data_IF_133720450504
#
_entry.id   IF_133720450504
#
_cell.length_a   1.000
_cell.length_b   1.000
_cell.length_c   1.000
_cell.angle_alpha   90.00
_cell.angle_beta   90.00
_cell.angle_gamma   90.00
#
_symmetry.space_group_name_H-M   'P 1'
#
loop_
_entity.id
_entity.type
_entity.pdbx_description
1 polymer ?
#
# COMPACT_ATOMS: atom_id res chain seq x y z
N UNK A 1 -16.35 11.97 -20.45
CA UNK A 1 -16.76 10.07 -20.35
C UNK A 1 -16.04 10.12 -18.98
N UNK A 2 -16.94 9.56 -18.10
CA UNK A 2 -17.10 8.87 -16.86
C UNK A 2 -16.24 7.75 -16.70
N UNK A 3 -15.10 8.63 -16.17
CA UNK A 3 -14.26 7.45 -15.66
C UNK A 3 -14.47 6.50 -14.06
N UNK A 4 -15.48 5.70 -14.54
CA UNK A 4 -15.73 4.37 -13.63
C UNK A 4 -14.86 3.81 -12.93
N UNK A 5 -14.35 4.02 -12.04
CA UNK A 5 -12.80 3.86 -11.38
C UNK A 5 -13.98 3.20 -9.88
N UNK A 6 -13.45 1.83 -9.71
CA UNK A 6 -14.05 1.17 -8.72
C UNK A 6 -12.86 0.50 -7.95
N UNK A 7 -12.59 0.14 -6.59
CA UNK A 7 -11.94 -0.34 -5.65
C UNK A 7 -12.61 -1.06 -4.61
N UNK A 8 -11.52 -2.20 -4.29
CA UNK A 8 -12.08 -3.08 -3.38
C UNK A 8 -10.60 -2.99 -2.97
N UNK A 9 -10.58 -2.75 -1.45
CA UNK A 9 -9.23 -2.60 -0.30
C UNK A 9 -9.60 -3.55 0.42
N UNK A 10 -8.87 -4.45 0.87
CA UNK A 10 -8.96 -5.89 2.29
C UNK A 10 -7.32 -5.47 3.31
N UNK A 11 -7.82 -5.44 4.08
CA UNK A 11 -6.56 -5.60 5.13
C UNK A 11 -6.98 -6.03 6.65
N UNK A 12 -5.78 -6.40 6.72
CA UNK A 12 -5.75 -7.59 8.26
C UNK A 12 -4.39 -6.56 9.11
N UNK A 13 -4.78 -6.53 10.48
CA UNK A 13 -3.96 -5.60 10.94
C UNK A 13 -4.05 -6.49 12.85
N UNK A 14 -2.73 -6.93 13.30
CA UNK A 14 -2.34 -7.71 14.52
C UNK A 14 -1.92 -7.33 15.23
N UNK A 15 -1.85 -6.95 16.25
CA UNK A 15 -0.98 -6.28 17.66
C UNK A 15 -0.81 -7.70 18.46
N UNK A 16 0.92 -7.75 18.35
CA UNK A 16 1.59 -8.96 19.02
C UNK A 16 2.31 -7.93 20.37
N UNK A 17 1.92 -7.92 21.50
CA UNK A 17 3.06 -7.09 22.47
C UNK A 17 3.23 -5.92 22.22
N UNK A 18 4.67 -5.57 21.65
CA UNK A 18 5.32 -4.72 21.66
C UNK A 18 5.67 -4.31 19.86
N UNK A 19 5.13 -5.46 18.85
CA UNK A 19 5.05 -5.75 17.45
C UNK A 19 3.99 -5.32 17.54
N UNK A 20 3.48 -4.31 16.16
CA UNK A 20 2.09 -4.66 15.43
C UNK A 20 2.63 -5.17 13.83
N UNK A 21 1.80 -5.73 13.23
CA UNK A 21 1.67 -6.23 11.98
C UNK A 21 0.37 -5.78 11.61
N UNK A 22 0.56 -4.91 9.91
CA UNK A 22 -0.45 -4.98 8.76
C UNK A 22 0.05 -5.48 7.63
N UNK A 23 -1.37 -6.06 6.67
CA UNK A 23 -1.08 -6.67 5.55
C UNK A 23 -2.38 -5.92 4.92
N UNK A 24 -1.80 -5.40 3.80
CA UNK A 24 -3.31 -4.78 3.55
C UNK A 24 -3.07 -5.31 1.49
N UNK A 25 -4.26 -5.21 0.71
CA UNK A 25 -4.30 -5.63 -0.67
C UNK A 25 -5.33 -4.77 -1.20
N UNK A 26 -5.00 -3.97 -2.46
CA UNK A 26 -6.08 -3.87 -2.75
C UNK A 26 -6.73 -3.83 -4.27
N UNK A 27 -7.26 -4.34 -4.60
CA UNK A 27 -7.72 -4.56 -6.04
C UNK A 27 -8.53 -3.65 -6.73
N UNK A 28 -8.56 -3.23 -7.91
CA UNK A 28 -9.21 -2.12 -8.40
C UNK A 28 -9.04 -1.72 -10.01
N UNK A 29 -10.15 -1.20 -10.57
CA UNK A 29 -9.77 -0.80 -11.76
C UNK A 29 -9.89 0.85 -12.53
N UNK A 30 -8.85 1.29 -12.89
CA UNK A 30 -9.28 2.71 -13.62
C UNK A 30 -9.22 2.31 -15.21
N UNK A 31 -10.37 3.28 -15.97
CA UNK A 31 -10.34 3.58 -16.80
C UNK A 31 -10.29 2.00 -17.71
N UNK A 32 -10.54 1.36 -16.72
CA UNK A 32 -10.62 -0.21 -18.05
C UNK A 32 -9.46 -1.10 -17.98
N UNK A 33 -8.24 -0.92 -16.84
CA UNK A 33 -7.29 -1.39 -16.70
C UNK A 33 -7.08 -1.36 -15.02
N UNK A 34 -6.36 -3.02 -14.86
CA UNK A 34 -5.99 -3.71 -14.04
C UNK A 34 -5.32 -3.13 -12.91
N UNK A 35 -5.40 -2.68 -11.86
CA UNK A 35 -4.77 -2.22 -10.75
C UNK A 35 -4.74 -2.88 -9.55
N UNK A 36 -3.36 -3.52 -9.35
CA UNK A 36 -3.10 -4.00 -8.09
C UNK A 36 -1.99 -3.91 -7.11
N UNK A 37 -2.68 -3.00 -5.53
CA UNK A 37 -1.76 -2.76 -4.68
C UNK A 37 -1.58 -3.81 -3.31
N UNK A 38 -0.37 -3.92 -2.67
CA UNK A 38 -0.29 -4.73 -1.60
C UNK A 38 0.79 -4.12 -1.15
N UNK A 39 0.72 -3.62 0.59
CA UNK A 39 1.40 -2.90 1.50
C UNK A 39 1.27 -4.33 2.72
N UNK A 40 2.26 -4.00 3.28
CA UNK A 40 3.01 -4.30 4.14
C UNK A 40 3.22 -3.75 5.30
N UNK A 41 3.36 -3.80 6.36
CA UNK A 41 3.32 -2.95 7.90
C UNK A 41 3.90 -3.55 9.06
N UNK A 42 5.39 -3.05 9.59
CA UNK A 42 5.61 -3.62 10.75
C UNK A 42 5.83 -2.16 11.85
N UNK A 43 5.29 -2.26 12.79
CA UNK A 43 4.98 -1.18 13.61
C UNK A 43 6.25 -2.17 15.24
N UNK A 44 7.26 -1.14 15.70
CA UNK A 44 7.51 -1.66 16.70
C UNK A 44 7.46 -0.23 18.05
N UNK A 45 6.85 -0.74 18.92
CA UNK A 45 6.93 0.21 20.15
C UNK A 45 7.75 0.33 21.27
N UNK A 46 8.25 1.66 20.86
CA UNK A 46 9.90 1.54 22.00
C UNK A 46 9.57 1.91 22.84
N UNK A 47 8.85 2.76 23.28
CA UNK A 47 8.12 2.97 24.91
C UNK A 47 6.85 4.03 24.51
N UNK A 48 6.01 3.91 25.91
CA UNK A 48 5.20 4.46 25.93
C UNK A 48 5.27 6.08 25.03
N UNK A 49 4.62 5.70 24.34
CA UNK A 49 3.84 7.20 23.52
C UNK A 49 4.95 6.99 21.87
N UNK A 50 6.09 6.33 21.81
CA UNK A 50 7.35 6.72 21.25
C UNK A 50 7.27 4.83 20.04
N UNK A 51 6.73 5.06 19.07
CA UNK A 51 6.80 4.05 17.94
C UNK A 51 7.64 4.16 16.53
N UNK A 52 8.31 2.87 16.00
CA UNK A 52 8.97 3.11 14.91
C UNK A 52 8.14 2.14 14.01
N UNK A 53 8.41 2.80 12.55
CA UNK A 53 6.86 1.78 11.72
C UNK A 53 8.43 1.98 10.44
N UNK A 54 7.96 0.71 10.06
CA UNK A 54 8.40 0.24 8.52
C UNK A 54 7.33 -0.44 7.44
N UNK A 55 7.40 0.22 6.17
CA UNK A 55 6.20 -0.46 5.21
C UNK A 55 7.22 -0.56 4.19
N UNK A 56 6.18 -1.77 3.41
CA UNK A 56 6.61 -1.74 2.08
C UNK A 56 5.48 -1.70 1.23
N UNK A 57 5.32 -0.63 0.21
CA UNK A 57 4.06 -0.59 -0.46
C UNK A 57 4.30 -1.22 -2.02
N UNK A 58 3.81 -2.25 -2.38
CA UNK A 58 3.80 -2.29 -3.59
C UNK A 58 2.65 -2.27 -4.52
N UNK A 59 3.26 -1.69 -5.98
CA UNK A 59 1.58 -1.16 -6.93
C UNK A 59 2.69 -1.30 -8.44
N UNK A 60 1.29 -2.09 -8.85
CA UNK A 60 0.85 -2.80 -10.26
C UNK A 60 0.36 -2.32 -10.74
N UNK A 61 0.28 -1.13 -11.60
CA UNK A 61 -0.74 -0.04 -12.46
C UNK A 61 -0.76 -0.66 -14.19
N UNK A 62 -1.13 -1.13 -14.55
CA UNK A 62 -0.93 -1.07 -16.09
C UNK A 62 -1.89 -0.31 -16.97
N UNK A 63 -0.91 0.42 -17.17
CA UNK A 63 -1.61 2.09 -17.87
C UNK A 63 -1.02 1.64 -19.62
N UNK A 64 -1.89 1.19 -20.53
CA UNK A 64 -2.20 1.24 -21.88
C UNK A 64 -2.94 2.58 -22.19
N UNK A 65 -2.12 3.49 -22.34
CA UNK A 65 -2.48 4.70 -23.06
C UNK A 65 -2.40 4.21 -24.54
N UNK A 66 -2.96 4.31 -25.83
CA UNK A 66 -2.98 4.10 -27.02
C UNK A 66 -1.67 4.11 -27.46
N UNK A 67 -2.08 3.03 -28.79
CA UNK A 67 -1.11 2.84 -29.42
C UNK A 67 0.58 2.28 -29.59
N UNK A 68 1.10 2.76 -29.12
CA UNK A 68 2.62 2.75 -28.66
C UNK A 68 3.06 2.91 -27.21
N UNK A 69 3.17 2.62 -26.19
CA UNK A 69 3.86 1.79 -25.12
C UNK A 69 3.59 1.31 -23.60
N UNK A 70 3.90 -0.14 -23.29
CA UNK A 70 3.98 -1.05 -22.26
C UNK A 70 4.67 -0.45 -21.07
N UNK A 71 4.05 1.03 -20.77
CA UNK A 71 4.85 1.39 -19.51
C UNK A 71 4.15 0.67 -18.60
N UNK A 72 4.87 -1.28 -18.39
CA UNK A 72 4.97 -1.28 -16.76
C UNK A 72 5.56 -0.84 -16.17
N UNK A 73 4.52 0.00 -14.91
CA UNK A 73 5.10 0.78 -13.96
C UNK A 73 4.75 0.20 -12.43
N UNK A 74 5.82 -0.93 -12.35
CA UNK A 74 5.82 -1.64 -10.89
C UNK A 74 6.47 -1.00 -9.85
N UNK A 75 6.26 0.29 -9.00
CA UNK A 75 6.57 0.82 -8.39
C UNK A 75 6.64 -0.13 -6.92
N UNK A 76 7.93 -0.08 -6.57
CA UNK A 76 7.93 -0.65 -5.09
C UNK A 76 8.64 0.76 -4.02
N UNK A 77 7.78 0.87 -2.82
CA UNK A 77 7.89 1.83 -1.92
C UNK A 77 8.29 1.65 -0.59
N UNK A 78 9.25 1.67 0.06
CA UNK A 78 9.76 1.06 0.86
C UNK A 78 9.92 2.76 2.22
N UNK A 79 9.13 2.70 3.13
CA UNK A 79 8.77 4.03 3.64
C UNK A 79 9.32 3.29 5.24
N UNK A 80 9.88 4.42 6.07
CA UNK A 80 9.92 4.01 7.40
C UNK A 80 9.92 5.24 8.35
N UNK A 81 9.38 5.03 9.46
CA UNK A 81 8.82 6.63 9.98
C UNK A 81 8.90 5.97 11.71
N UNK A 82 9.53 7.26 12.37
CA UNK A 82 9.28 7.42 13.88
C UNK A 82 7.91 8.24 14.38
N UNK A 83 7.18 7.78 15.50
CA UNK A 83 5.93 8.47 15.75
C UNK A 83 6.27 8.92 17.70
N UNK A 84 6.14 9.99 17.51
CA UNK A 84 5.76 10.08 18.84
C UNK A 84 4.50 11.26 19.18
N UNK A 85 4.07 10.53 20.01
CA UNK A 85 2.41 10.69 20.80
C UNK A 85 2.56 11.49 22.41
N UNK A 86 2.06 12.68 22.29
CA UNK A 86 2.72 13.20 24.13
C UNK A 86 0.87 12.74 24.42
#
# INVERSE_FOLDING_TARGET
MDAARWYISSGIRRKIMVWGLSLEGHYGQIEGQEEVSAALGIQYDLARGLSANFGLNYEDAQVVLGDVRFLDSSDTKAVFSLTYTF
#
